data_IF_837243457928
#
_entry.id   IF_837243457928
#
_cell.length_a   1.000
_cell.length_b   1.000
_cell.length_c   1.000
_cell.angle_alpha   90.00
_cell.angle_beta   90.00
_cell.angle_gamma   90.00
#
_symmetry.space_group_name_H-M   'P 1'
#
loop_
_entity.id
_entity.type
_entity.pdbx_description
1 polymer ?
#
# COMPACT_ATOMS: atom_id res chain seq x y z
N UNK A 1 13.01 -33.55 -6.91
CA UNK A 1 11.50 -32.47 -6.57
C UNK A 1 11.70 -32.50 -5.29
N UNK A 2 11.55 -33.58 -4.51
CA UNK A 2 11.98 -33.74 -2.80
C UNK A 2 12.99 -32.99 -2.56
N UNK A 3 14.14 -32.67 -3.30
CA UNK A 3 15.76 -32.46 -2.72
C UNK A 3 15.70 -31.04 -2.66
N UNK A 4 14.77 -30.11 -3.85
CA UNK A 4 14.56 -28.67 -3.60
C UNK A 4 14.22 -28.52 -2.24
N UNK A 5 13.06 -28.99 -1.87
CA UNK A 5 12.29 -28.82 -0.91
C UNK A 5 13.19 -29.00 0.44
N UNK A 6 13.86 -30.35 0.35
CA UNK A 6 14.89 -30.39 1.58
C UNK A 6 16.34 -29.80 1.91
N UNK A 7 16.37 -29.27 0.82
CA UNK A 7 17.55 -28.19 0.85
C UNK A 7 17.09 -26.62 1.70
N UNK A 8 16.09 -26.55 1.22
CA UNK A 8 15.09 -25.01 2.15
C UNK A 8 15.26 -24.61 3.43
N UNK A 9 15.96 -24.10 3.91
CA UNK A 9 16.20 -23.56 5.28
C UNK A 9 14.83 -23.50 5.71
N UNK A 10 14.42 -24.01 6.85
CA UNK A 10 13.59 -23.95 7.75
C UNK A 10 12.89 -22.53 7.92
N UNK A 11 13.91 -21.29 8.56
CA UNK A 11 14.06 -20.37 8.26
C UNK A 11 12.94 -19.69 7.34
N UNK A 12 14.48 -19.81 6.49
CA UNK A 12 13.36 -19.25 4.78
C UNK A 12 12.01 -19.37 4.71
N UNK A 13 11.46 -20.88 5.22
CA UNK A 13 10.19 -20.91 5.29
C UNK A 13 9.38 -20.02 5.90
N UNK A 14 9.79 -19.81 7.24
CA UNK A 14 8.90 -19.35 7.97
C UNK A 14 8.83 -17.97 7.35
N UNK A 15 9.78 -17.26 7.03
CA UNK A 15 10.29 -15.43 6.32
C UNK A 15 9.07 -15.75 4.90
N UNK A 16 9.49 -16.79 4.60
CA UNK A 16 8.39 -16.53 3.25
C UNK A 16 7.01 -16.65 3.58
N UNK A 17 6.19 -17.51 4.37
CA UNK A 17 5.09 -17.27 5.11
C UNK A 17 4.61 -16.44 5.69
N UNK A 18 5.27 -15.71 5.90
CA UNK A 18 5.62 -13.91 6.83
C UNK A 18 5.22 -13.15 5.72
N UNK A 19 5.74 -13.29 4.46
CA UNK A 19 5.59 -12.51 3.97
C UNK A 19 4.36 -12.35 3.01
N UNK A 20 4.29 -13.94 2.70
CA UNK A 20 2.22 -14.13 2.02
C UNK A 20 1.78 -13.84 2.59
N UNK A 21 1.59 -13.88 4.11
CA UNK A 21 0.80 -13.30 4.93
C UNK A 21 0.60 -11.46 4.96
N UNK A 22 1.49 -10.75 4.88
CA UNK A 22 1.74 -9.56 4.61
C UNK A 22 1.11 -9.36 3.29
N UNK A 23 1.72 -10.00 1.89
CA UNK A 23 0.84 -9.81 0.59
C UNK A 23 -0.57 -9.46 0.73
N UNK A 24 -1.05 -10.63 1.43
CA UNK A 24 -2.25 -11.26 1.75
C UNK A 24 -2.86 -9.61 1.88
N UNK A 25 -2.45 -8.69 3.41
CA UNK A 25 -3.00 -8.17 3.92
C UNK A 25 -3.00 -7.10 3.01
N UNK A 26 -2.21 -6.76 2.27
CA UNK A 26 -1.71 -5.44 1.33
C UNK A 26 -2.68 -5.56 0.11
N UNK A 27 -3.31 -7.00 -0.36
CA UNK A 27 -4.00 -6.59 -1.32
C UNK A 27 -5.31 -6.45 -0.84
N UNK A 28 -5.78 -6.59 0.41
CA UNK A 28 -7.01 -6.59 0.98
C UNK A 28 -7.49 -5.19 1.61
N UNK A 29 -6.12 -4.22 1.57
CA UNK A 29 -6.36 -3.03 2.15
C UNK A 29 -5.90 -2.48 0.87
N UNK A 30 -5.65 -2.48 -0.30
CA UNK A 30 -5.65 -1.88 -1.37
C UNK A 30 -7.16 -1.96 -1.81
N UNK A 31 -7.83 -3.26 -2.20
CA UNK A 31 -8.97 -3.34 -1.94
C UNK A 31 -9.83 -2.41 -1.40
N UNK A 32 -9.71 -2.52 -0.32
CA UNK A 32 -10.52 -1.35 0.62
C UNK A 32 -10.34 0.23 0.09
N UNK A 33 -9.27 0.76 -0.03
CA UNK A 33 -9.04 1.61 -0.78
C UNK A 33 -9.69 2.37 -2.04
N UNK A 34 -9.63 1.39 -2.60
CA UNK A 34 -10.01 1.74 -4.27
C UNK A 34 -11.34 1.44 -4.09
N UNK A 35 -11.85 0.88 -3.31
CA UNK A 35 -13.68 0.67 -2.78
C UNK A 35 -13.76 2.56 -2.06
N UNK A 36 -12.99 2.93 -1.79
CA UNK A 36 -13.58 4.64 -0.78
C UNK A 36 -12.97 5.01 -1.82
N UNK A 37 -12.13 4.91 -2.93
CA UNK A 37 -11.81 6.09 -3.55
C UNK A 37 -12.82 5.95 -4.61
N UNK A 38 -13.33 5.54 -5.34
CA UNK A 38 -14.56 5.05 -6.05
C UNK A 38 -16.04 5.85 -5.10
N UNK A 39 -15.83 5.65 -4.05
CA UNK A 39 -17.47 6.14 -3.06
C UNK A 39 -16.98 8.04 -3.47
N UNK A 40 -16.06 7.87 -2.96
CA UNK A 40 -15.20 9.52 -3.28
C UNK A 40 -15.68 10.17 -4.56
N UNK A 41 -15.53 9.70 -5.63
CA UNK A 41 -15.31 10.14 -6.75
C UNK A 41 -17.10 9.99 -7.34
N UNK A 42 -18.00 9.50 -6.84
CA UNK A 42 -18.88 9.31 -6.84
C UNK A 42 -20.10 10.74 -5.81
N UNK A 43 -19.04 10.69 -4.65
CA UNK A 43 -19.46 11.81 -4.10
C UNK A 43 -19.35 12.81 -4.69
N UNK A 44 -18.26 13.17 -4.94
CA UNK A 44 -17.91 14.51 -5.43
C UNK A 44 -18.67 15.05 -6.68
N UNK A 45 -19.09 13.38 -7.76
CA UNK A 45 -19.72 13.89 -8.97
C UNK A 45 -21.17 14.59 -8.25
N UNK A 46 -21.77 13.82 -7.41
CA UNK A 46 -23.42 14.30 -7.00
C UNK A 46 -22.92 16.06 -6.28
N UNK A 47 -21.92 16.48 -5.64
CA UNK A 47 -21.72 17.32 -4.90
C UNK A 47 -21.03 18.76 -5.56
N UNK A 48 -20.87 18.71 -7.05
CA UNK A 48 -19.92 18.95 -7.53
C UNK A 48 -19.22 19.79 -7.34
N UNK A 49 -18.28 18.87 -6.74
CA UNK A 49 -16.46 19.17 -6.25
C UNK A 49 -15.68 18.45 -7.13
N UNK A 50 -14.42 19.76 -7.34
CA UNK A 50 -13.81 19.36 -8.14
C UNK A 50 -13.11 18.11 -7.79
N UNK A 51 -12.67 17.51 -9.30
CA UNK A 51 -12.33 16.06 -8.95
C UNK A 51 -10.81 15.50 -8.20
N UNK A 52 -9.87 16.43 -8.72
CA UNK A 52 -8.57 17.32 -8.46
C UNK A 52 -8.53 18.10 -7.08
N UNK A 53 -7.55 17.55 -6.25
CA UNK A 53 -7.72 18.12 -4.92
C UNK A 53 -6.35 18.36 -4.64
N UNK A 54 -5.24 19.32 -4.63
CA UNK A 54 -3.36 19.35 -4.73
C UNK A 54 -2.89 19.65 -3.54
N UNK A 55 -3.76 20.58 -2.54
CA UNK A 55 -3.62 20.37 -1.34
C UNK A 55 -3.90 19.20 -0.38
N UNK A 56 -4.71 17.99 -0.45
CA UNK A 56 -4.68 16.85 -0.21
C UNK A 56 -3.80 15.95 -0.50
N UNK A 57 -3.46 16.38 -1.75
CA UNK A 57 -2.35 14.97 -2.37
C UNK A 57 -1.00 15.73 -1.96
N UNK A 58 -1.28 16.92 -1.91
CA UNK A 58 0.46 17.44 -0.82
C UNK A 58 0.58 16.81 0.30
N UNK A 59 -0.66 17.12 1.20
CA UNK A 59 -1.06 16.59 3.03
C UNK A 59 -0.40 14.90 2.65
N UNK A 60 -1.01 14.41 2.07
CA UNK A 60 -0.87 12.43 1.95
C UNK A 60 0.60 12.65 1.78
N UNK A 61 1.33 12.97 1.03
CA UNK A 61 2.72 13.03 0.55
C UNK A 61 3.55 13.01 1.65
N UNK A 62 3.39 13.98 2.48
CA UNK A 62 3.85 14.23 3.45
C UNK A 62 3.57 13.84 4.76
N UNK A 63 2.27 13.47 4.91
CA UNK A 63 2.27 11.92 6.31
C UNK A 63 2.89 10.81 5.67
N UNK A 64 2.37 10.22 4.48
CA UNK A 64 2.94 9.04 4.52
C UNK A 64 4.40 9.10 4.23
N UNK A 65 5.18 10.37 4.32
CA UNK A 65 6.90 9.81 4.05
C UNK A 65 7.19 9.77 5.58
N UNK A 66 6.37 10.86 6.66
CA UNK A 66 6.38 11.25 8.04
C UNK A 66 6.06 9.12 8.68
N UNK A 67 5.19 8.71 8.36
CA UNK A 67 5.02 7.25 8.49
C UNK A 67 6.17 6.31 8.00
N UNK A 68 6.40 6.64 6.71
CA UNK A 68 7.67 5.87 6.28
C UNK A 68 8.92 5.71 7.29
N UNK A 69 9.51 7.00 7.71
CA UNK A 69 10.36 7.61 8.44
C UNK A 69 10.47 6.67 10.11
N UNK A 70 8.95 6.50 10.79
CA UNK A 70 8.70 5.71 11.80
C UNK A 70 8.55 4.38 11.77
N UNK A 71 8.52 4.07 10.31
CA UNK A 71 8.39 2.61 10.04
C UNK A 71 9.87 2.02 9.55
N UNK A 72 10.71 3.00 9.41
CA UNK A 72 12.03 2.57 9.01
C UNK A 72 11.98 2.28 7.64
N UNK A 73 11.02 2.44 6.83
CA UNK A 73 10.94 2.34 5.29
C UNK A 73 11.54 3.60 4.76
N UNK A 74 12.13 3.68 3.42
CA UNK A 74 12.60 4.83 2.92
C UNK A 74 11.47 5.55 2.17
N UNK A 75 11.42 6.87 2.88
CA UNK A 75 10.34 7.26 2.18
C UNK A 75 9.93 7.67 0.89
N UNK A 76 11.47 8.33 0.55
CA UNK A 76 11.03 8.45 -1.18
C UNK A 76 10.57 7.07 -2.06
N UNK A 77 10.82 5.64 -1.79
CA UNK A 77 9.95 4.47 -2.21
C UNK A 77 8.33 4.61 -1.84
N UNK A 78 8.39 5.22 -0.23
CA UNK A 78 6.71 4.92 0.19
C UNK A 78 6.16 6.85 -0.82
N UNK A 79 6.82 7.79 -1.29
CA UNK A 79 6.04 8.32 -2.52
C UNK A 79 5.77 7.91 -3.49
N UNK A 80 6.83 7.08 -4.08
CA UNK A 80 6.41 6.38 -5.80
C UNK A 80 5.15 5.39 -5.15
N UNK A 81 5.28 4.21 -4.41
CA UNK A 81 4.17 3.72 -3.78
C UNK A 81 2.92 4.69 -3.86
N UNK A 82 2.62 5.53 -3.29
CA UNK A 82 1.71 6.51 -3.15
C UNK A 82 1.26 7.28 -4.68
N UNK A 83 2.29 7.41 -5.16
CA UNK A 83 1.85 7.80 -7.04
C UNK A 83 1.61 6.78 -7.19
N UNK A 84 1.95 5.53 -7.42
CA UNK A 84 1.32 4.63 -8.30
C UNK A 84 0.05 4.19 -7.63
N UNK A 85 -0.49 3.89 -6.56
CA UNK A 85 -1.52 3.52 -6.19
C UNK A 85 -2.99 4.87 -6.55
N UNK A 86 -2.43 6.10 -6.29
CA UNK A 86 -3.76 7.34 -6.72
C UNK A 86 -3.46 7.03 -8.14
#
# INVERSE_FOLDING_TARGET
MTDQAAAVPPELLTLRNSIDNIDAALIHMLSERFKCTQRVGKLKAQLNLPSADPAREEAQVQRLRKLAEGANLDPDFAEKFLAFVI
#
